data_IF_130782409350
#
_entry.id   IF_130782409350
#
_cell.length_a   1.000
_cell.length_b   1.000
_cell.length_c   1.000
_cell.angle_alpha   90.00
_cell.angle_beta   90.00
_cell.angle_gamma   90.00
#
_symmetry.space_group_name_H-M   'P 1'
#
loop_
_entity.id
_entity.type
_entity.pdbx_description
1 polymer ?
#
# COMPACT_ATOMS: atom_id res chain seq x y z
N UNK A 1 -12.86 1.44 8.08
CA UNK A 1 -12.01 1.40 7.22
C UNK A 1 -10.80 0.55 6.85
N UNK A 2 -10.64 -0.31 5.98
CA UNK A 2 -9.41 -1.07 6.17
C UNK A 2 -8.55 -0.35 5.03
N UNK A 3 -7.02 -0.69 5.49
CA UNK A 3 -6.11 -0.11 4.13
C UNK A 3 -6.20 -1.01 3.22
N UNK A 4 -6.00 -0.40 1.61
CA UNK A 4 -6.14 -1.07 0.21
C UNK A 4 -4.43 -1.82 -0.01
N UNK A 5 -3.74 -1.65 1.43
CA UNK A 5 -2.49 -2.22 0.79
C UNK A 5 -2.00 -3.54 1.86
N UNK A 6 -1.63 -4.17 1.38
CA UNK A 6 -0.75 -5.48 2.29
C UNK A 6 0.52 -4.81 2.83
N UNK A 7 0.68 -5.16 4.32
CA UNK A 7 1.95 -4.28 4.62
C UNK A 7 2.71 -5.66 5.64
N UNK A 8 4.12 -5.80 5.35
CA UNK A 8 4.87 -6.82 6.37
C UNK A 8 4.71 -5.89 7.77
N UNK A 9 4.09 -7.12 8.57
CA UNK A 9 3.88 -6.30 10.28
C UNK A 9 2.23 -4.88 10.71
N UNK A 10 1.65 -5.35 9.17
CA UNK A 10 0.44 -4.95 9.54
C UNK A 10 -0.25 -5.26 10.74
N UNK A 11 -1.13 -4.36 11.46
CA UNK A 11 -1.75 -4.91 12.54
C UNK A 11 -3.06 -4.96 12.23
N UNK A 12 -3.81 -5.26 11.47
CA UNK A 12 -4.75 -5.36 10.68
C UNK A 12 -5.64 -6.16 11.92
N UNK A 13 -4.94 -7.45 12.07
CA UNK A 13 -6.41 -8.04 13.16
C UNK A 13 -6.02 -7.50 14.59
N UNK A 14 -4.82 -7.23 15.43
CA UNK A 14 -4.65 -6.67 16.53
C UNK A 14 -5.34 -5.22 16.77
N UNK A 15 -5.76 -4.17 15.46
CA UNK A 15 -6.11 -2.96 15.57
C UNK A 15 -7.03 -2.70 16.69
N UNK A 16 -8.33 -3.53 16.57
CA UNK A 16 -9.25 -2.78 17.24
C UNK A 16 -8.69 -3.31 19.18
N UNK A 17 -7.72 -4.35 19.45
CA UNK A 17 -7.26 -4.81 20.34
C UNK A 17 -6.42 -3.44 21.00
N UNK A 18 -5.45 -2.79 20.02
CA UNK A 18 -5.02 -1.93 20.69
C UNK A 18 -5.17 -0.30 20.51
N UNK A 19 -6.76 -0.22 19.94
CA UNK A 19 -7.83 0.70 19.75
C UNK A 19 -8.47 0.92 21.25
N UNK A 20 -8.99 -0.28 21.06
CA UNK A 20 -9.54 -0.17 22.95
C UNK A 20 -8.56 0.25 24.29
N UNK A 21 -7.50 0.07 23.90
CA UNK A 21 -6.33 -0.19 24.96
C UNK A 21 -5.94 2.16 24.85
N UNK A 22 -5.98 2.52 23.61
CA UNK A 22 -5.54 4.39 24.05
C UNK A 22 -6.77 4.74 24.37
N UNK A 23 -6.02 5.61 25.44
CA UNK A 23 -7.28 6.65 26.19
C UNK A 23 -7.65 7.22 25.23
N UNK A 24 -8.74 8.06 25.63
CA UNK A 24 -9.12 9.63 25.37
C UNK A 24 -8.50 10.53 24.90
N UNK A 25 -8.31 11.14 23.63
CA UNK A 25 -7.05 12.36 22.71
C UNK A 25 -7.82 12.62 22.32
N UNK A 26 -6.92 13.91 22.11
CA UNK A 26 -7.40 15.13 20.80
C UNK A 26 -6.83 14.31 19.28
N UNK A 27 -5.35 14.18 19.71
CA UNK A 27 -4.26 14.01 18.43
C UNK A 27 -3.91 13.08 18.18
N UNK A 28 -3.73 12.15 17.08
CA UNK A 28 -3.36 11.36 17.08
C UNK A 28 -2.21 11.05 16.44
N UNK A 29 -0.91 10.26 16.49
CA UNK A 29 0.51 10.54 15.68
C UNK A 29 0.89 8.76 15.55
N UNK A 30 0.81 8.35 14.35
CA UNK A 30 1.67 7.53 13.78
C UNK A 30 2.70 7.60 13.57
N UNK A 31 3.72 7.54 14.08
CA UNK A 31 5.46 7.80 13.72
C UNK A 31 5.99 6.43 12.36
N UNK A 32 5.30 5.16 12.83
CA UNK A 32 5.65 4.55 12.13
C UNK A 32 4.22 3.74 11.11
N UNK A 33 3.55 4.73 10.24
CA UNK A 33 2.40 4.01 9.28
C UNK A 33 2.32 3.01 8.57
N UNK A 34 2.77 2.58 8.21
CA UNK A 34 2.95 0.87 7.59
C UNK A 34 1.49 1.72 6.24
N UNK A 35 0.78 0.33 6.82
CA UNK A 35 -0.76 0.22 5.68
C UNK A 35 -1.57 1.03 6.76
N UNK A 36 -0.91 1.64 7.70
CA UNK A 36 -2.58 2.33 8.54
C UNK A 36 -3.38 1.65 9.14
N UNK A 37 -3.53 0.69 9.67
CA UNK A 37 -3.74 0.07 10.18
C UNK A 37 -4.77 0.05 11.11
N UNK A 38 -4.11 0.95 11.91
CA UNK A 38 -4.98 1.61 13.34
C UNK A 38 -5.27 2.94 12.61
N UNK A 39 -5.15 3.74 12.36
CA UNK A 39 -5.49 5.41 12.12
C UNK A 39 -6.55 5.15 11.17
N UNK A 40 -6.45 4.21 10.14
CA UNK A 40 -8.09 4.24 9.46
C UNK A 40 -9.12 3.17 9.79
N UNK A 41 -8.74 2.55 11.01
CA UNK A 41 -9.96 1.68 11.48
C UNK A 41 -10.00 2.68 13.26
N UNK A 42 -9.65 2.95 13.55
CA UNK A 42 -10.12 4.77 14.78
C UNK A 42 -10.93 5.28 14.33
N UNK A 43 -12.20 5.39 15.25
CA UNK A 43 -12.83 6.87 15.53
C UNK A 43 -11.13 8.30 14.95
N UNK A 44 -11.59 8.80 13.72
CA UNK A 44 -11.12 9.83 13.47
C UNK A 44 -11.16 10.63 14.95
N UNK A 45 -9.44 11.47 15.50
CA UNK A 45 -9.14 12.55 16.08
C UNK A 45 -9.25 13.88 15.63
N UNK A 46 -9.39 15.14 16.31
CA UNK A 46 -9.40 16.33 16.26
C UNK A 46 -7.99 16.60 15.54
N UNK A 47 -6.83 16.11 15.13
CA UNK A 47 -6.24 16.41 14.68
C UNK A 47 -5.23 14.59 14.32
N UNK A 48 -4.90 14.57 12.95
CA UNK A 48 -4.14 13.31 13.24
C UNK A 48 -2.92 13.44 12.29
N UNK A 49 -1.87 13.22 12.47
CA UNK A 49 -0.50 12.50 11.75
C UNK A 49 -0.29 11.25 11.38
N UNK A 50 0.61 11.24 10.08
CA UNK A 50 0.84 9.91 9.89
C UNK A 50 2.40 10.02 8.71
N UNK A 51 2.98 8.99 9.34
CA UNK A 51 4.41 9.36 8.88
C UNK A 51 5.11 8.15 9.02
N UNK A 52 5.84 7.62 7.73
CA UNK A 52 6.50 6.41 7.78
C UNK A 52 7.73 6.63 6.95
N UNK A 53 9.13 6.01 7.20
CA UNK A 53 10.41 6.42 6.41
C UNK A 53 10.40 6.21 4.98
N UNK A 54 9.47 4.83 4.31
CA UNK A 54 9.76 4.17 3.49
C UNK A 54 8.75 5.43 2.11
N UNK A 55 10.11 6.21 1.46
CA UNK A 55 9.35 7.23 0.20
C UNK A 55 8.45 6.60 -0.57
N UNK A 56 8.48 5.36 -0.45
CA UNK A 56 7.88 4.33 -1.87
C UNK A 56 6.39 4.26 -1.40
N UNK A 57 6.20 3.98 0.04
CA UNK A 57 4.72 4.18 0.34
C UNK A 57 4.60 5.53 0.74
N UNK A 58 4.85 6.00 1.25
CA UNK A 58 4.29 7.64 0.66
C UNK A 58 4.09 7.99 -0.15
N UNK A 59 5.20 8.27 -1.50
CA UNK A 59 4.24 7.98 -2.22
C UNK A 59 3.31 7.64 -3.55
N UNK A 60 3.04 6.34 -2.63
CA UNK A 60 1.74 5.52 -3.17
C UNK A 60 0.57 6.34 -2.43
N UNK A 61 1.01 6.45 -0.86
CA UNK A 61 -0.31 7.71 -0.41
C UNK A 61 -0.68 8.67 -1.32
N UNK A 62 0.13 9.37 -1.38
CA UNK A 62 0.28 10.48 -2.32
C UNK A 62 0.05 10.80 -3.56
N UNK A 63 0.07 9.35 -4.15
CA UNK A 63 -0.85 9.42 -5.53
C UNK A 63 -2.41 9.02 -5.68
N UNK A 64 -2.35 7.97 -4.82
CA UNK A 64 -3.77 8.06 -4.68
C UNK A 64 -4.63 8.72 -4.07
N UNK A 65 -4.21 10.06 -3.23
CA UNK A 65 -4.97 11.28 -3.21
C UNK A 65 -5.19 12.10 -4.27
N UNK A 66 -4.19 12.04 -4.80
CA UNK A 66 -4.08 13.32 -5.88
C UNK A 66 -4.34 12.88 -7.11
N UNK A 67 -3.99 11.45 -7.57
CA UNK A 67 -3.68 10.97 -9.28
C UNK A 67 -4.88 9.52 -9.03
N UNK A 68 -5.72 9.15 -7.97
CA UNK A 68 -6.76 8.17 -8.14
C UNK A 68 -6.88 7.42 -9.48
N UNK A 69 -7.82 8.59 -10.34
CA UNK A 69 -7.49 8.07 -11.83
C UNK A 69 -6.58 7.63 -12.66
N UNK A 70 -5.88 8.40 -13.17
CA UNK A 70 -4.33 8.13 -13.39
C UNK A 70 -4.03 6.62 -12.86
N UNK A 71 -3.94 6.64 -12.04
CA UNK A 71 -3.63 5.57 -11.33
C UNK A 71 -3.76 3.89 -11.46
N UNK A 72 -5.37 4.17 -11.46
CA UNK A 72 -6.59 3.23 -11.80
C UNK A 72 -6.22 2.75 -13.28
N UNK A 73 -6.30 3.85 -13.93
CA UNK A 73 -6.06 3.97 -15.63
C UNK A 73 -4.99 3.39 -16.37
N UNK A 74 -3.78 3.34 -15.63
CA UNK A 74 -2.76 2.60 -15.97
C UNK A 74 -2.54 1.41 -15.48
N UNK A 75 -2.94 1.14 -14.77
CA UNK A 75 -2.82 -0.80 -14.25
C UNK A 75 -4.03 -1.25 -15.00
N UNK A 76 -4.75 -0.83 -15.82
CA UNK A 76 -6.17 -1.74 -16.34
C UNK A 76 -4.99 -2.28 -17.37
N UNK A 77 -5.38 -3.31 -17.40
CA UNK A 77 -5.07 -4.95 -17.81
C UNK A 77 -3.48 -4.94 -17.51
N UNK A 78 -3.09 -4.66 -16.36
CA UNK A 78 -1.80 -4.82 -15.69
C UNK A 78 -1.70 -6.52 -14.95
N UNK A 79 -1.44 -7.28 -15.74
CA UNK A 79 -1.42 -8.94 -15.46
C UNK A 79 -0.34 -9.28 -14.85
N UNK A 80 -0.70 -10.01 -13.85
CA UNK A 80 0.19 -10.91 -13.22
C UNK A 80 0.99 -11.77 -13.80
N UNK A 81 2.06 -10.72 -14.06
CA UNK A 81 3.40 -11.46 -15.32
C UNK A 81 5.01 -11.67 -13.89
N UNK A 82 5.74 -12.74 -14.18
CA UNK A 82 6.93 -12.79 -13.67
C UNK A 82 7.49 -11.53 -14.15
N UNK A 83 7.72 -11.38 -15.81
CA UNK A 83 8.50 -10.83 -15.78
C UNK A 83 8.21 -9.45 -16.13
N UNK A 84 6.59 -8.93 -15.70
CA UNK A 84 6.31 -7.59 -14.82
C UNK A 84 6.85 -7.36 -13.87
N UNK A 85 7.16 -7.82 -12.93
CA UNK A 85 7.37 -8.30 -11.46
C UNK A 85 8.85 -7.81 -11.90
N UNK A 86 9.73 -8.27 -12.84
CA UNK A 86 11.22 -8.42 -12.15
C UNK A 86 11.48 -6.67 -12.51
N UNK A 87 11.02 -6.45 -14.54
CA UNK A 87 10.57 -5.19 -14.53
C UNK A 87 10.32 -3.67 -13.40
N UNK A 88 9.63 -3.92 -12.44
CA UNK A 88 9.04 -3.03 -11.69
C UNK A 88 10.15 -2.89 -10.49
N UNK A 89 10.72 -4.19 -10.19
CA UNK A 89 11.70 -4.62 -9.10
C UNK A 89 13.17 -4.08 -9.79
N UNK A 90 13.58 -3.89 -10.76
CA UNK A 90 14.67 -3.42 -12.12
C UNK A 90 14.22 -1.69 -11.83
N UNK A 91 13.05 -1.14 -11.76
CA UNK A 91 12.76 0.39 -11.70
C UNK A 91 12.96 0.84 -10.36
N UNK A 92 12.25 0.11 -9.20
CA UNK A 92 12.75 0.14 -7.81
C UNK A 92 13.74 0.59 -7.34
N UNK A 93 14.98 -1.01 -7.95
CA UNK A 93 16.30 -0.84 -7.54
C UNK A 93 17.19 0.17 -8.08
N UNK A 94 16.70 0.65 -8.95
CA UNK A 94 17.63 1.65 -10.14
C UNK A 94 17.07 2.98 -10.01
N UNK A 95 15.58 3.39 -9.26
CA UNK A 95 15.12 4.80 -9.23
C UNK A 95 14.71 5.60 -10.26
N UNK A 96 14.61 4.36 -11.40
CA UNK A 96 14.11 5.36 -12.40
C UNK A 96 12.41 4.96 -12.64
N UNK A 97 11.77 5.96 -13.02
CA UNK A 97 10.80 6.40 -13.23
C UNK A 97 10.67 7.20 -13.99
N UNK A 98 9.03 7.09 -14.95
CA UNK A 98 8.45 8.29 -15.86
C UNK A 98 8.26 10.04 -14.69
N UNK A 99 7.59 8.82 -13.87
CA UNK A 99 6.78 10.04 -12.74
C UNK A 99 6.24 9.33 -11.45
N UNK A 100 5.95 10.18 -10.87
CA UNK A 100 5.17 9.35 -9.45
C UNK A 100 4.53 8.25 -9.59
N UNK A 101 3.27 8.54 -10.77
CA UNK A 101 2.24 7.66 -10.42
C UNK A 101 3.33 6.17 -11.64
N UNK A 102 3.96 5.93 -12.07
CA UNK A 102 4.69 4.87 -12.93
C UNK A 102 5.50 4.25 -11.42
N UNK A 103 5.56 4.94 -10.45
CA UNK A 103 6.84 4.67 -9.17
C UNK A 103 5.77 4.07 -7.88
N UNK A 104 4.65 4.72 -7.77
CA UNK A 104 3.57 4.00 -7.29
C UNK A 104 2.88 2.76 -7.66
N UNK A 105 2.67 2.90 -9.22
CA UNK A 105 2.14 1.33 -9.52
C UNK A 105 3.55 0.19 -9.34
N UNK A 106 4.83 0.23 -9.73
CA UNK A 106 5.91 -0.23 -9.89
C UNK A 106 5.74 -1.28 -8.02
N UNK A 107 5.66 -0.13 -7.19
CA UNK A 107 5.79 -0.74 -6.11
C UNK A 107 4.45 -1.18 -5.34
N UNK A 108 3.41 -0.73 -5.89
CA UNK A 108 1.99 -1.51 -5.42
C UNK A 108 1.94 -2.84 -6.13
N UNK A 109 2.56 -3.06 -7.36
CA UNK A 109 2.28 -4.48 -8.03
C UNK A 109 3.41 -5.25 -7.83
N UNK A 110 4.66 -4.89 -7.03
CA UNK A 110 5.60 -5.67 -6.52
C UNK A 110 5.29 -5.99 -5.06
N UNK A 111 4.57 -5.38 -4.12
CA UNK A 111 3.85 -5.82 -2.54
C UNK A 111 2.72 -6.90 -3.19
N UNK A 112 2.08 -6.58 -3.68
CA UNK A 112 1.15 -7.55 -4.21
C UNK A 112 1.31 -9.03 -5.25
N UNK A 113 2.55 -8.93 -5.66
CA UNK A 113 2.89 -10.16 -6.42
C UNK A 113 4.55 -10.58 -5.47
N UNK A 114 4.78 -10.50 -4.65
CA UNK A 114 5.78 -11.02 -3.62
C UNK A 114 5.25 -12.33 -2.58
N UNK A 115 5.79 -12.74 -2.43
CA UNK A 115 6.08 -13.63 -0.86
C UNK A 115 5.99 -13.04 0.03
N UNK A 116 4.94 -12.92 1.00
CA UNK A 116 4.75 -12.14 2.26
C UNK A 116 4.40 -10.92 1.93
N UNK A 117 4.17 -10.12 0.91
CA UNK A 117 4.09 -8.85 0.69
C UNK A 117 5.55 -7.70 0.60
N UNK A 118 6.34 -8.48 0.52
CA UNK A 118 8.21 -8.20 0.82
C UNK A 118 8.57 -7.78 -0.84
N UNK A 119 8.99 -6.92 -1.24
CA UNK A 119 9.13 -6.16 -2.68
C UNK A 119 10.09 -7.01 -3.34
N UNK A 120 10.85 -7.46 -2.33
CA UNK A 120 12.46 -8.30 -2.92
C UNK A 120 12.43 -9.73 -2.10
N UNK A 121 11.24 -9.81 -2.33
CA UNK A 121 11.03 -11.45 -1.50
C UNK A 121 10.48 -12.99 -2.51
N UNK A 122 10.67 -11.97 -3.93
CA UNK A 122 10.71 -13.18 -5.16
C UNK A 122 8.94 -13.13 -5.20
N UNK A 123 8.74 -13.31 -7.23
CA UNK A 123 7.43 -13.30 -7.34
C UNK A 123 6.85 -14.40 -7.01
N UNK A 124 5.37 -14.18 -6.05
CA UNK A 124 4.54 -15.41 -5.95
C UNK A 124 2.80 -14.98 -6.42
N UNK A 125 2.31 -16.07 -6.75
CA UNK A 125 0.66 -15.90 -7.07
C UNK A 125 0.18 -16.97 -6.52
N UNK A 126 -1.27 -16.53 -5.90
CA UNK A 126 -1.83 -17.39 -5.27
C UNK A 126 -3.29 -18.11 -6.22
N UNK A 127 -2.97 -19.24 -6.18
CA UNK A 127 -4.19 -19.99 -7.20
C UNK A 127 -6.06 -19.74 -6.42
N UNK A 128 -5.90 -18.99 -5.50
CA UNK A 128 -7.50 -18.41 -5.50
C UNK A 128 -7.54 -16.96 -5.11
N UNK A 129 -6.53 -16.36 -5.98
CA UNK A 129 -6.33 -15.31 -5.96
C UNK A 129 -7.38 -14.07 -7.37
N UNK A 130 -8.17 -13.38 -7.25
CA UNK A 130 -8.89 -12.97 -8.01
C UNK A 130 -8.27 -12.02 -8.92
N UNK A 131 -8.38 -11.63 -10.30
CA UNK A 131 -7.85 -10.53 -11.33
C UNK A 131 -6.96 -9.52 -10.57
N UNK A 132 -5.75 -9.18 -10.37
CA UNK A 132 -5.09 -8.08 -9.37
C UNK A 132 -4.96 -6.78 -10.23
N UNK A 133 -5.26 -7.34 -11.83
CA UNK A 133 -5.77 -5.49 -11.90
C UNK A 133 -6.85 -4.67 -11.74
N UNK A 134 -7.82 -5.13 -10.56
CA UNK A 134 -9.01 -4.54 -10.33
C UNK A 134 -8.69 -4.42 -8.32
N UNK A 135 -8.82 -5.76 -8.22
CA UNK A 135 -9.17 -6.01 -6.54
C UNK A 135 -7.92 -4.54 -5.76
N UNK A 136 -8.79 -4.34 -5.00
CA UNK A 136 -8.34 -3.53 -3.24
C UNK A 136 -8.24 -1.63 -4.06
N UNK A 137 -8.44 -1.35 -5.50
CA UNK A 137 -8.45 0.12 -5.77
C UNK A 137 -10.00 0.12 -6.34
N UNK A 138 -10.49 -0.41 -6.41
CA UNK A 138 -11.61 -0.51 -6.55
C UNK A 138 -12.77 -0.06 -5.37
N UNK A 139 -12.23 0.12 -4.62
CA UNK A 139 -12.99 0.37 -2.93
C UNK A 139 -12.24 1.70 -2.47
N UNK A 140 -11.69 2.53 -3.43
CA UNK A 140 -11.46 3.71 -3.08
C UNK A 140 -11.44 4.70 -4.05
#
# INVERSE_FOLDING_TARGET
>A
MNSFLAWIGGKRILAKTIISMMPEHKTYVEVFGGAGWVLFRKQPSEVETWNDLNSDLVNLFRVVRNKLHVFKRRQYFLLSSREEYFIFQKAIKTGKFKDDVDRAIAFYYCIRNSFGSGIFTGYAFGPNRGPKYCEGIEKL
#
